data_IF_089009954693
#
_entry.id   IF_089009954693
#
_cell.length_a   1.000
_cell.length_b   1.000
_cell.length_c   1.000
_cell.angle_alpha   90.00
_cell.angle_beta   90.00
_cell.angle_gamma   90.00
#
_symmetry.space_group_name_H-M   'P 1'
#
loop_
_entity.id
_entity.type
_entity.pdbx_description
1 polymer ?
#
# COMPACT_ATOMS: atom_id res chain seq x y z
N UNK A 1 -4.18 9.27 3.04
CA UNK A 1 -4.82 9.95 3.82
C UNK A 1 -3.54 10.94 4.08
N UNK A 2 -1.93 10.37 4.69
CA UNK A 2 -1.09 10.74 4.23
C UNK A 2 -0.27 11.35 3.34
N UNK A 3 -0.41 11.20 2.16
CA UNK A 3 0.04 11.58 1.00
C UNK A 3 -1.08 12.70 0.86
N UNK A 4 -2.20 12.64 1.00
CA UNK A 4 -3.33 14.22 0.68
C UNK A 4 -2.67 15.62 1.74
N UNK A 5 -2.57 14.86 2.38
CA UNK A 5 -2.17 15.83 3.70
C UNK A 5 -0.47 16.44 3.57
N UNK A 6 0.00 15.48 2.96
CA UNK A 6 1.86 16.29 2.80
C UNK A 6 1.63 17.11 1.41
N UNK A 7 0.80 16.56 0.81
CA UNK A 7 0.53 17.29 -0.73
C UNK A 7 0.09 18.93 -0.03
N UNK A 8 -1.24 18.48 0.46
CA UNK A 8 -2.28 19.98 1.19
C UNK A 8 -0.40 20.80 2.27
N UNK A 9 -0.13 20.53 2.87
CA UNK A 9 1.10 21.36 3.12
C UNK A 9 1.68 21.48 2.50
N UNK A 10 2.54 20.60 1.23
CA UNK A 10 3.13 21.36 0.43
C UNK A 10 2.58 22.51 -0.46
N UNK A 11 1.08 22.71 -0.84
CA UNK A 11 1.35 23.43 -1.57
C UNK A 11 0.91 25.13 -1.27
N UNK A 12 0.67 24.57 0.39
CA UNK A 12 0.61 26.13 1.31
C UNK A 12 1.79 26.57 1.76
N UNK A 13 2.80 25.83 1.85
CA UNK A 13 4.47 26.10 2.18
C UNK A 13 4.90 26.83 0.71
N UNK A 14 4.82 26.42 -0.67
CA UNK A 14 4.77 26.61 -1.77
C UNK A 14 4.40 27.54 -2.62
N UNK A 15 3.15 28.15 -2.22
CA UNK A 15 1.73 28.91 -2.37
C UNK A 15 1.52 28.48 -3.74
N UNK A 16 1.29 27.12 -4.19
CA UNK A 16 0.61 26.89 -4.88
C UNK A 16 -0.87 26.48 -4.73
N UNK A 17 -1.98 27.05 -5.77
CA UNK A 17 -3.11 26.84 -6.41
C UNK A 17 -3.93 25.91 -6.77
N UNK A 18 -2.43 24.90 -7.50
CA UNK A 18 -3.46 24.08 -8.34
C UNK A 18 -1.95 23.16 -9.07
N UNK A 19 -2.90 21.59 -9.17
CA UNK A 19 -1.95 20.85 -9.78
C UNK A 19 -1.25 21.33 -10.98
N UNK A 20 -1.56 22.34 -12.07
CA UNK A 20 -0.81 22.89 -13.21
C UNK A 20 0.13 23.72 -12.56
N UNK A 21 0.03 24.57 -11.91
CA UNK A 21 0.84 25.22 -11.26
C UNK A 21 2.11 24.09 -10.60
N UNK A 22 2.08 23.18 -9.96
CA UNK A 22 2.44 21.94 -9.31
C UNK A 22 3.61 21.40 -10.37
N UNK A 23 2.79 20.86 -11.80
CA UNK A 23 3.30 20.89 -12.77
C UNK A 23 4.25 21.74 -13.82
N UNK A 24 3.58 22.97 -13.81
CA UNK A 24 4.83 23.70 -14.29
C UNK A 24 6.17 24.55 -13.48
N UNK A 25 5.52 24.50 -12.20
CA UNK A 25 7.48 24.76 -11.47
C UNK A 25 8.37 23.61 -11.56
N UNK A 26 7.80 22.19 -11.49
CA UNK A 26 8.57 21.44 -11.92
C UNK A 26 9.09 21.06 -12.96
N UNK A 27 8.38 21.35 -13.97
CA UNK A 27 9.45 21.36 -15.50
C UNK A 27 9.89 22.59 -15.71
N UNK A 28 10.16 23.34 -14.87
CA UNK A 28 11.20 24.48 -14.35
C UNK A 28 12.65 24.40 -13.14
N UNK A 29 12.36 22.65 -12.93
CA UNK A 29 13.20 22.44 -12.21
C UNK A 29 13.14 23.15 -10.40
N UNK A 30 12.36 23.97 -10.67
CA UNK A 30 11.81 24.55 -9.11
C UNK A 30 11.50 24.48 -7.82
N UNK A 31 11.33 23.07 -8.11
CA UNK A 31 10.61 22.21 -6.85
C UNK A 31 11.56 20.74 -7.02
N UNK A 32 13.18 20.60 -6.75
CA UNK A 32 13.89 19.63 -6.95
C UNK A 32 13.66 18.34 -5.57
N UNK A 33 13.18 18.69 -4.86
CA UNK A 33 12.91 17.98 -3.89
C UNK A 33 11.38 16.98 -3.69
N UNK A 34 10.75 17.45 -4.75
CA UNK A 34 8.89 16.89 -4.79
C UNK A 34 9.61 15.18 -6.25
N UNK A 35 9.22 14.32 -5.39
CA UNK A 35 9.72 13.01 -6.25
C UNK A 35 8.56 12.93 -7.54
N UNK A 36 7.42 12.93 -7.29
CA UNK A 36 6.32 13.04 -8.48
C UNK A 36 5.68 14.26 -8.47
N UNK A 37 4.86 14.77 -9.53
CA UNK A 37 3.91 15.60 -8.85
C UNK A 37 2.40 14.97 -9.52
N UNK A 38 2.22 13.95 -9.73
CA UNK A 38 0.79 12.91 -10.46
C UNK A 38 1.31 11.68 -8.96
N UNK A 39 0.20 11.29 -8.73
CA UNK A 39 0.21 9.78 -8.27
C UNK A 39 -0.82 9.02 -8.08
N UNK A 40 -1.00 7.53 -9.20
CA UNK A 40 -1.77 7.18 -9.64
C UNK A 40 -2.32 5.65 -8.48
N UNK A 41 -3.11 5.75 -7.93
CA UNK A 41 -3.87 4.61 -6.77
C UNK A 41 -4.86 3.57 -8.17
N UNK A 42 -4.02 2.82 -8.13
CA UNK A 42 -4.37 1.59 -8.72
C UNK A 42 -4.80 0.26 -7.73
N UNK A 43 -6.29 -0.04 -7.84
CA UNK A 43 -7.07 -0.94 -7.64
C UNK A 43 -7.46 -2.11 -7.91
N UNK A 44 -7.19 -3.31 -8.21
CA UNK A 44 -7.38 -4.48 -8.61
C UNK A 44 -8.55 -4.92 -7.63
N UNK A 45 -10.11 -5.16 -8.28
CA UNK A 45 -10.93 -5.66 -7.00
C UNK A 45 -11.49 -5.16 -5.98
N UNK A 46 -11.88 -3.37 -6.81
CA UNK A 46 -12.74 -3.11 -5.88
C UNK A 46 -13.97 -3.70 -4.65
N UNK A 47 -14.27 -4.51 -5.23
CA UNK A 47 -15.37 -4.83 -4.11
C UNK A 47 -15.14 -5.79 -3.57
N UNK A 48 -13.93 -6.26 -3.55
CA UNK A 48 -13.01 -7.19 -2.42
C UNK A 48 -12.49 -6.06 -1.43
N UNK A 49 -11.92 -5.26 -1.69
CA UNK A 49 -11.17 -4.25 -0.56
C UNK A 49 -12.55 -3.56 -0.21
N UNK A 50 -13.82 -3.23 -0.48
CA UNK A 50 -14.72 -2.90 0.22
C UNK A 50 -15.44 -4.11 1.38
N UNK A 51 -15.36 -4.94 1.01
CA UNK A 51 -16.18 -6.52 1.59
C UNK A 51 -15.22 -6.46 2.94
N UNK A 52 -13.83 -6.93 2.55
CA UNK A 52 -12.68 -7.05 3.51
C UNK A 52 -11.77 -5.96 4.04
N UNK A 53 -12.02 -4.59 3.66
CA UNK A 53 -11.24 -3.76 4.35
C UNK A 53 -12.00 -2.46 4.41
N UNK A 54 -13.43 -2.30 5.01
CA UNK A 54 -14.17 -1.20 5.26
C UNK A 54 -13.51 0.25 5.62
N UNK A 55 -12.59 0.06 6.39
CA UNK A 55 -11.90 0.94 6.87
C UNK A 55 -11.41 2.13 5.27
N UNK A 56 -10.74 1.07 4.36
CA UNK A 56 -9.94 1.62 3.07
C UNK A 56 -10.83 2.44 2.27
N UNK A 57 -12.28 1.65 2.24
CA UNK A 57 -13.11 2.34 1.32
C UNK A 57 -13.77 3.53 1.97
N UNK A 58 -13.72 3.85 2.56
CA UNK A 58 -13.93 5.49 3.42
C UNK A 58 -12.71 6.30 3.14
N UNK A 59 -11.54 5.84 2.85
CA UNK A 59 -10.13 6.63 2.68
C UNK A 59 -10.22 6.85 1.04
N UNK A 60 -10.49 5.85 0.24
CA UNK A 60 -10.63 5.78 -1.10
C UNK A 60 -11.85 6.60 -1.74
N UNK A 61 -12.88 6.59 -0.96
CA UNK A 61 -13.67 7.84 -1.05
C UNK A 61 -13.30 9.34 -0.99
N UNK A 62 -12.31 9.61 -0.13
CA UNK A 62 -11.79 11.01 0.18
C UNK A 62 -10.76 11.18 -0.61
N UNK A 63 -10.31 10.21 -1.19
CA UNK A 63 -9.14 10.37 -2.11
C UNK A 63 -9.91 10.99 -3.73
N UNK A 64 -11.00 9.88 -3.95
CA UNK A 64 -11.94 10.43 -5.25
C UNK A 64 -12.24 11.55 -4.88
N UNK A 65 -13.05 11.87 -3.76
CA UNK A 65 -13.50 13.60 -3.62
C UNK A 65 -12.09 14.17 -3.45
N UNK A 66 -11.12 14.36 -3.25
CA UNK A 66 -10.41 15.97 -3.09
C UNK A 66 -8.76 15.41 -3.74
N UNK A 67 -8.59 14.05 -4.01
CA UNK A 67 -7.51 13.82 -4.50
C UNK A 67 -6.84 14.57 -6.06
N UNK A 68 -7.82 14.36 -6.46
CA UNK A 68 -8.06 15.41 -7.90
C UNK A 68 -7.09 16.47 -8.01
N UNK A 69 -7.27 17.45 -7.22
CA UNK A 69 -6.79 18.84 -6.63
C UNK A 69 -5.12 18.67 -6.19
N UNK A 70 -5.12 17.63 -6.00
CA UNK A 70 -3.34 17.71 -5.10
C UNK A 70 -2.72 16.52 -6.32
N UNK A 71 -3.17 16.40 -7.44
CA UNK A 71 -2.41 15.14 -8.44
C UNK A 71 -2.46 13.54 -7.82
N UNK A 72 -3.46 13.50 -7.29
CA UNK A 72 -4.08 12.02 -6.64
C UNK A 72 -4.81 11.77 -7.80
N UNK A 73 -5.06 10.17 -8.74
CA UNK A 73 -6.02 9.96 -9.68
C UNK A 73 -5.94 8.70 -8.77
N UNK A 74 -7.33 7.76 -9.05
CA UNK A 74 -7.36 6.40 -8.53
C UNK A 74 -8.28 5.58 -10.40
N UNK A 75 -7.20 4.61 -10.13
CA UNK A 75 -8.12 3.83 -11.35
C UNK A 75 -8.51 2.20 -11.02
N UNK A 76 -9.82 2.36 -10.60
CA UNK A 76 -10.12 1.22 -10.12
C UNK A 76 -10.80 -0.23 -11.15
N UNK A 77 -10.42 -1.56 -11.08
CA UNK A 77 -11.27 -2.52 -11.23
C UNK A 77 -12.06 -3.55 -10.63
N UNK A 78 -13.38 -3.74 -11.40
CA UNK A 78 -14.78 -3.81 -10.37
C UNK A 78 -15.48 -4.74 -11.49
N UNK A 79 -15.58 -6.27 -10.95
CA UNK A 79 -16.94 -6.80 -11.45
C UNK A 79 -18.20 -6.17 -11.76
N UNK A 80 -18.65 -5.34 -11.15
CA UNK A 80 -20.04 -4.48 -10.84
C UNK A 80 -19.71 -3.24 -10.37
N UNK A 81 -20.50 -2.17 -11.73
CA UNK A 81 -21.12 -1.12 -10.78
C UNK A 81 -21.45 -0.74 -9.52
N UNK A 82 -22.44 -1.31 -8.90
CA UNK A 82 -22.68 -1.29 -7.68
C UNK A 82 -21.90 -1.78 -6.51
N UNK A 83 -20.67 -2.45 -7.30
CA UNK A 83 -19.77 -2.44 -5.81
C UNK A 83 -18.95 -1.10 -5.46
N UNK A 84 -19.07 0.01 -6.06
CA UNK A 84 -19.51 1.64 -5.71
C UNK A 84 -20.87 1.73 -5.01
N UNK A 85 -20.06 2.26 -3.80
CA UNK A 85 -21.39 3.45 -3.27
C UNK A 85 -21.91 4.30 -4.24
N UNK A 86 -23.33 4.50 -3.95
CA UNK A 86 -23.83 5.46 -4.86
C UNK A 86 -22.98 7.17 -4.73
N UNK A 87 -22.81 7.55 -3.61
CA UNK A 87 -22.42 8.77 -3.25
C UNK A 87 -20.96 8.97 -3.66
N UNK A 88 -20.18 8.30 -4.37
CA UNK A 88 -19.02 8.10 -5.40
C UNK A 88 -18.78 7.85 -6.83
N UNK A 89 -19.96 7.27 -6.75
CA UNK A 89 -20.19 6.57 -8.58
C UNK A 89 -19.88 8.17 -9.22
N UNK A 90 -20.48 9.23 -9.30
CA UNK A 90 -20.10 10.60 -9.59
C UNK A 90 -19.10 10.83 -9.79
N UNK A 91 -17.93 10.55 -9.19
CA UNK A 91 -16.35 10.92 -9.25
C UNK A 91 -15.68 9.88 -10.06
N UNK A 92 -16.02 9.19 -10.47
CA UNK A 92 -15.20 8.15 -11.50
C UNK A 92 -15.53 9.24 -12.53
N UNK A 93 -15.36 10.03 -13.58
CA UNK A 93 -15.33 10.67 -14.33
C UNK A 93 -15.53 10.01 -16.49
N UNK A 94 -14.25 9.24 -15.99
CA UNK A 94 -14.02 8.26 -16.97
C UNK A 94 -14.53 6.66 -16.58
N UNK A 95 -15.17 5.97 -17.61
CA UNK A 95 -16.02 4.44 -17.47
C UNK A 95 -14.99 3.56 -18.79
N UNK A 96 -14.21 2.61 -18.64
CA UNK A 96 -14.86 2.09 -20.15
C UNK A 96 -15.31 0.75 -19.44
N UNK A 97 -16.29 -0.03 -19.91
CA UNK A 97 -16.76 -1.07 -19.61
C UNK A 97 -16.30 -2.40 -20.33
N UNK A 98 -15.88 -3.53 -19.99
CA UNK A 98 -15.64 -5.22 -20.59
C UNK A 98 -16.83 -5.57 -20.88
N UNK A 99 -16.71 -6.63 -21.15
CA UNK A 99 -18.01 -7.63 -21.53
C UNK A 99 -18.59 -7.79 -20.06
N UNK A 100 -19.51 -7.82 -19.35
CA UNK A 100 -20.32 -8.14 -18.10
C UNK A 100 -20.63 -9.10 -18.21
N UNK A 101 -20.85 -10.17 -17.11
CA UNK A 101 -21.48 -11.31 -16.87
C UNK A 101 -22.91 -11.15 -17.32
N UNK A 102 -23.73 -9.89 -17.09
CA UNK A 102 -25.02 -9.94 -16.88
C UNK A 102 -25.00 -8.70 -17.59
N UNK A 103 -25.78 -8.28 -18.61
CA UNK A 103 -25.59 -6.95 -19.50
C UNK A 103 -26.41 -6.33 -18.62
N UNK A 104 -27.44 -6.66 -17.97
CA UNK A 104 -28.31 -5.78 -17.13
C UNK A 104 -27.88 -4.55 -15.68
N UNK A 105 -26.12 -5.35 -15.60
CA UNK A 105 -25.63 -4.75 -14.63
C UNK A 105 -24.67 -3.24 -15.82
N UNK A 106 -24.75 -3.00 -16.70
CA UNK A 106 -24.43 -2.20 -17.51
C UNK A 106 -24.55 -0.75 -17.40
N UNK A 107 -23.76 0.06 -16.64
CA UNK A 107 -23.77 1.47 -16.42
C UNK A 107 -23.87 2.48 -17.38
N UNK A 108 -23.59 1.65 -18.32
CA UNK A 108 -23.10 3.07 -20.20
C UNK A 108 -24.66 2.14 -21.16
N UNK A 109 -25.28 1.17 -21.76
CA UNK A 109 -26.04 0.97 -21.91
C UNK A 109 -25.88 -0.35 -22.29
N UNK A 110 -27.33 -1.28 -21.93
CA UNK A 110 -27.81 -2.55 -21.68
C UNK A 110 -27.54 -2.94 -23.43
N UNK A 111 -28.30 -2.94 -24.11
CA UNK A 111 -28.23 -3.04 -25.43
C UNK A 111 -26.83 -3.43 -26.13
N UNK A 112 -26.13 -2.05 -25.83
CA UNK A 112 -24.17 -2.23 -26.32
C UNK A 112 -23.71 -3.17 -25.84
N UNK A 113 -23.82 -3.44 -24.17
CA UNK A 113 -23.51 -4.18 -23.26
C UNK A 113 -23.61 -5.92 -24.09
N UNK A 114 -25.09 -6.22 -24.65
CA UNK A 114 -25.22 -7.79 -24.80
C UNK A 114 -24.49 -8.13 -26.22
N UNK A 115 -23.81 -7.27 -26.77
CA UNK A 115 -23.47 -7.33 -28.02
C UNK A 115 -21.60 -7.44 -28.03
N UNK A 116 -21.16 -7.32 -26.90
CA UNK A 116 -19.69 -7.77 -26.30
C UNK A 116 -19.85 -9.11 -26.08
N UNK A 117 -19.43 -9.55 -27.05
CA UNK A 117 -18.79 -11.36 -27.50
C UNK A 117 -17.44 -11.53 -26.42
N UNK A 118 -18.23 -12.68 -25.97
CA UNK A 118 -16.69 -13.64 -24.62
C UNK A 118 -15.43 -14.01 -26.15
N UNK A 119 -15.74 -13.92 -27.57
CA UNK A 119 -14.71 -14.38 -28.47
C UNK A 119 -13.83 -12.92 -28.99
N UNK A 120 -14.19 -12.07 -28.21
CA UNK A 120 -13.41 -10.75 -28.26
C UNK A 120 -13.22 -9.69 -27.52
N UNK A 121 -12.03 -10.93 -26.40
CA UNK A 121 -11.93 -10.22 -25.59
C UNK A 121 -11.06 -8.68 -25.43
N UNK A 122 -11.22 -7.72 -24.53
CA UNK A 122 -10.87 -6.43 -24.76
C UNK A 122 -11.76 -5.18 -25.39
N UNK A 123 -12.54 -5.96 -26.15
CA UNK A 123 -13.85 -4.82 -26.52
C UNK A 123 -14.84 -4.61 -25.62
N UNK A 124 -14.68 -3.32 -25.54
CA UNK A 124 -14.85 -2.08 -24.49
C UNK A 124 -16.50 -1.34 -24.96
N UNK A 125 -17.00 -1.14 -23.90
CA UNK A 125 -17.72 0.35 -24.15
C UNK A 125 -17.36 1.82 -23.45
N UNK A 126 -17.07 2.58 -24.00
CA UNK A 126 -16.96 3.74 -23.29
C UNK A 126 -18.11 4.67 -22.84
N UNK A 127 -18.23 5.79 -21.80
CA UNK A 127 -19.30 6.28 -21.62
C UNK A 127 -20.10 7.44 -22.65
N UNK A 128 -19.16 7.07 -23.61
CA UNK A 128 -20.07 7.60 -25.02
C UNK A 128 -20.50 6.78 -25.61
N UNK A 129 -20.51 5.76 -25.22
CA UNK A 129 -21.34 4.82 -26.14
C UNK A 129 -20.90 4.16 -27.31
N UNK A 130 -19.64 4.57 -27.56
CA UNK A 130 -18.54 3.53 -28.29
C UNK A 130 -18.08 2.64 -28.35
N UNK A 131 -17.96 1.44 -29.08
CA UNK A 131 -17.06 0.51 -29.02
C UNK A 131 -15.52 1.23 -29.08
N UNK A 132 -14.90 0.26 -28.06
CA UNK A 132 -13.16 0.41 -28.06
C UNK A 132 -12.67 -0.89 -28.17
N UNK A 133 -11.67 -0.89 -28.15
CA UNK A 133 -10.85 -2.30 -28.19
C UNK A 133 -9.55 -1.95 -27.44
N UNK A 134 -9.25 -2.33 -26.31
CA UNK A 134 -8.22 -2.23 -25.26
C UNK A 134 -6.67 -2.73 -25.97
N UNK A 135 -5.96 -2.01 -25.63
CA UNK A 135 -4.14 -2.82 -26.39
C UNK A 135 -3.38 -3.77 -25.43
N UNK A 136 -3.21 -5.03 -25.73
CA UNK A 136 -2.48 -6.11 -25.07
C UNK A 136 -1.81 -5.14 -24.24
N UNK A 137 -1.14 -5.61 -23.20
CA UNK A 137 0.03 -5.02 -22.11
C UNK A 137 1.50 -5.61 -22.90
N UNK A 138 1.44 -5.89 -24.30
CA UNK A 138 2.66 -5.56 -25.08
C UNK A 138 3.66 -5.01 -25.70
N UNK A 139 4.98 -4.72 -25.26
CA UNK A 139 6.08 -3.99 -25.78
C UNK A 139 6.59 -4.54 -27.07
N UNK A 140 6.53 -5.50 -27.66
CA UNK A 140 6.85 -6.65 -28.74
C UNK A 140 5.72 -6.27 -30.21
N UNK A 141 5.20 -5.47 -30.04
CA UNK A 141 3.82 -5.50 -31.10
C UNK A 141 2.97 -6.60 -31.51
N UNK A 142 3.88 -7.97 -30.85
CA UNK A 142 3.14 -8.98 -30.83
C UNK A 142 1.33 -8.75 -30.85
N UNK A 143 0.18 -9.42 -32.35
CA UNK A 143 -1.12 -9.81 -31.43
C UNK A 143 -1.43 -11.06 -30.80
N UNK A 144 -0.68 -11.62 -30.13
CA UNK A 144 -0.23 -12.38 -29.35
C UNK A 144 -0.93 -13.25 -28.21
N UNK A 145 -1.79 -13.78 -27.69
CA UNK A 145 -2.13 -13.67 -26.40
C UNK A 145 -2.01 -14.98 -25.25
N UNK A 146 -1.30 -16.17 -26.19
CA UNK A 146 -0.39 -17.30 -25.35
C UNK A 146 0.65 -17.31 -24.73
N UNK A 147 1.33 -16.32 -24.90
CA UNK A 147 2.69 -15.77 -23.39
C UNK A 147 2.25 -14.89 -23.38
N UNK A 148 1.74 -13.92 -23.38
CA UNK A 148 1.24 -12.96 -22.77
C UNK A 148 2.20 -12.37 -21.11
N UNK A 149 1.63 -13.50 -20.62
CA UNK A 149 2.58 -13.92 -19.45
C UNK A 149 4.42 -13.48 -19.57
N UNK A 150 4.82 -14.01 -20.34
CA UNK A 150 6.10 -14.08 -20.49
C UNK A 150 6.65 -12.79 -21.28
N UNK A 151 6.23 -12.42 -22.24
CA UNK A 151 6.05 -10.86 -22.84
C UNK A 151 5.63 -10.05 -21.90
N UNK A 152 5.55 -9.80 -21.33
CA UNK A 152 5.14 -8.81 -19.29
C UNK A 152 6.23 -8.63 -18.22
N UNK A 153 6.29 -9.91 -18.31
CA UNK A 153 7.61 -10.10 -17.82
C UNK A 153 9.45 -9.67 -18.47
N UNK A 154 9.46 -9.95 -19.56
CA UNK A 154 10.69 -9.71 -20.85
C UNK A 154 10.23 -7.71 -20.67
N UNK A 155 9.24 -6.88 -21.03
CA UNK A 155 9.01 -5.82 -20.48
C UNK A 155 9.50 -4.99 -19.44
N UNK A 156 9.00 -5.91 -18.23
CA UNK A 156 9.41 -5.47 -17.12
C UNK A 156 11.42 -5.33 -16.95
N UNK A 157 11.77 -6.63 -16.99
CA UNK A 157 13.24 -6.58 -17.51
C UNK A 157 13.76 -5.55 -18.43
N UNK A 158 13.33 -5.27 -19.27
CA UNK A 158 13.71 -4.27 -20.15
C UNK A 158 13.64 -2.58 -19.50
N UNK A 159 12.86 -2.44 -18.88
CA UNK A 159 12.05 -1.56 -18.22
C UNK A 159 13.51 -1.39 -16.84
N UNK A 160 13.44 -2.29 -16.29
CA UNK A 160 14.15 -2.24 -15.07
C UNK A 160 15.46 -2.09 -15.23
N UNK A 161 16.32 -2.70 -16.47
CA UNK A 161 17.29 -2.57 -17.17
C UNK A 161 17.66 -1.07 -17.83
N UNK A 162 17.02 -0.24 -17.94
CA UNK A 162 16.88 1.01 -18.23
C UNK A 162 16.48 2.14 -17.41
N UNK A 163 16.33 1.60 -16.26
CA UNK A 163 15.90 2.27 -15.25
C UNK A 163 17.06 2.60 -14.28
N UNK A 164 17.71 4.31 -14.02
CA UNK A 164 18.78 4.50 -12.93
C UNK A 164 18.13 5.41 -11.77
N UNK A 165 17.14 5.66 -11.63
CA UNK A 165 16.59 6.40 -10.52
C UNK A 165 16.48 5.38 -9.44
N UNK A 166 15.84 5.61 -8.32
CA UNK A 166 15.83 5.16 -6.85
C UNK A 166 14.63 4.26 -7.50
N UNK A 167 14.72 2.69 -6.22
CA UNK A 167 13.48 2.17 -6.57
C UNK A 167 12.60 2.10 -5.87
N UNK A 168 11.36 2.08 -6.05
CA UNK A 168 10.00 2.24 -5.33
C UNK A 168 10.45 1.45 -4.38
N UNK A 169 9.59 2.32 -3.04
CA UNK A 169 9.36 2.08 -1.80
C UNK A 169 9.05 0.42 -1.55
N UNK A 170 9.71 -0.59 -0.94
CA UNK A 170 9.09 -2.13 -0.40
C UNK A 170 7.35 -1.32 0.07
N UNK A 171 7.05 -2.42 0.22
CA UNK A 171 5.78 -2.44 0.67
C UNK A 171 5.89 -2.81 1.81
N UNK A 172 5.85 -1.84 3.08
CA UNK A 172 5.92 -2.58 4.48
C UNK A 172 5.10 -2.85 4.95
N UNK A 173 5.50 -4.85 5.21
CA UNK A 173 5.04 -5.28 5.94
C UNK A 173 5.58 -6.07 6.90
N UNK A 174 4.70 -6.23 7.90
CA UNK A 174 5.39 -7.02 9.08
C UNK A 174 6.00 -8.29 8.87
N UNK A 175 6.95 -8.72 9.42
CA UNK A 175 7.79 -10.70 8.71
C UNK A 175 7.00 -11.35 9.30
N UNK A 176 7.04 -12.52 9.10
CA UNK A 176 6.71 -13.50 9.38
C UNK A 176 7.46 -14.39 10.70
N UNK A 177 8.50 -13.99 10.44
CA UNK A 177 9.70 -14.07 11.53
C UNK A 177 10.63 -13.01 11.41
N UNK A 178 11.15 -12.53 12.93
CA UNK A 178 12.09 -11.59 12.85
C UNK A 178 12.93 -12.32 13.73
N UNK A 179 14.38 -12.51 13.54
CA UNK A 179 15.42 -12.87 14.37
C UNK A 179 15.57 -11.72 14.96
N UNK A 180 16.28 -12.21 16.25
CA UNK A 180 17.04 -11.21 17.27
C UNK A 180 18.38 -10.41 16.66
N UNK A 181 18.83 -10.91 15.85
CA UNK A 181 20.73 -10.47 15.62
C UNK A 181 19.61 -9.44 14.43
N UNK A 182 17.97 -9.09 14.28
CA UNK A 182 17.52 -7.95 13.09
C UNK A 182 17.18 -6.75 13.86
N UNK A 183 17.03 -6.77 15.63
CA UNK A 183 17.15 -6.09 16.16
C UNK A 183 18.67 -4.97 16.82
N UNK A 184 18.26 -3.64 16.94
CA UNK A 184 19.39 -2.92 17.26
C UNK A 184 20.30 -3.83 18.72
N UNK A 185 21.73 -3.59 18.51
CA UNK A 185 22.06 -4.20 19.62
C UNK A 185 22.32 -3.22 20.76
N UNK A 186 23.25 -3.32 22.01
CA UNK A 186 23.03 -3.41 23.05
C UNK A 186 23.94 -1.42 23.25
N UNK A 187 24.98 -1.57 21.82
CA UNK A 187 25.62 -0.38 21.28
C UNK A 187 24.63 0.82 21.21
N UNK A 188 23.79 0.43 20.02
CA UNK A 188 22.95 1.17 19.22
C UNK A 188 21.73 1.56 20.32
N UNK A 189 21.00 1.12 21.10
CA UNK A 189 20.04 1.12 22.09
C UNK A 189 20.94 0.72 22.91
N UNK A 190 21.38 1.18 24.24
CA UNK A 190 22.31 1.32 25.17
C UNK A 190 21.09 1.00 26.42
N UNK A 191 19.94 1.92 26.59
CA UNK A 191 19.28 1.98 27.63
C UNK A 191 17.55 1.04 27.56
N UNK A 192 17.65 0.67 26.35
CA UNK A 192 15.86 0.38 26.01
C UNK A 192 15.99 -1.12 25.64
N UNK A 193 15.28 -1.66 25.60
CA UNK A 193 15.16 -3.12 24.91
C UNK A 193 14.31 -3.42 23.89
N UNK A 194 15.07 -3.75 22.78
CA UNK A 194 13.79 -3.81 21.68
C UNK A 194 13.24 -5.61 21.24
N UNK A 195 12.50 -5.20 21.61
CA UNK A 195 11.16 -6.78 21.42
C UNK A 195 10.71 -7.14 19.91
N UNK A 196 10.54 -5.85 18.79
CA UNK A 196 10.30 -6.16 17.49
C UNK A 196 10.22 -5.32 16.91
N UNK A 197 9.13 -5.04 15.76
CA UNK A 197 9.00 -3.97 14.99
C UNK A 197 7.94 -3.77 14.75
N UNK A 198 7.14 -2.36 14.97
CA UNK A 198 5.85 -1.91 14.44
C UNK A 198 5.43 -2.01 13.31
N UNK A 199 4.38 -2.25 13.14
CA UNK A 199 3.39 -2.14 12.07
C UNK A 199 3.43 -1.10 10.88
N UNK A 200 3.22 0.42 11.57
CA UNK A 200 3.29 1.78 11.38
C UNK A 200 4.37 2.02 10.28
N UNK A 201 5.76 1.75 10.74
CA UNK A 201 7.00 2.48 10.54
C UNK A 201 7.95 1.26 10.19
N UNK A 202 7.94 -0.02 10.64
CA UNK A 202 8.67 -1.20 10.84
C UNK A 202 10.15 -0.53 11.21
N UNK A 203 9.90 0.55 12.52
CA UNK A 203 11.00 0.82 13.22
C UNK A 203 11.29 -0.25 14.43
N UNK A 204 12.53 -0.30 15.28
CA UNK A 204 12.83 -1.38 16.38
C UNK A 204 11.50 -1.03 17.30
N UNK A 205 10.51 -1.66 17.71
CA UNK A 205 9.48 -1.66 19.49
C UNK A 205 10.44 -1.42 20.25
N UNK A 206 10.59 -1.08 21.19
CA UNK A 206 11.38 -0.73 22.46
C UNK A 206 10.85 -0.75 23.53
N UNK A 207 10.99 -1.37 24.45
CA UNK A 207 10.72 -1.16 26.00
C UNK A 207 11.73 -0.17 27.22
N UNK A 208 11.60 0.91 27.43
CA UNK A 208 12.22 1.57 28.64
C UNK A 208 11.91 1.19 29.74
N UNK A 209 12.11 0.21 30.37
CA UNK A 209 12.13 -0.42 31.29
C UNK A 209 12.50 0.03 32.69
N UNK A 210 13.22 1.15 32.59
CA UNK A 210 14.21 1.38 33.84
C UNK A 210 13.59 2.68 33.81
N UNK A 211 12.48 3.55 32.40
CA UNK A 211 12.19 5.10 32.21
C UNK A 211 10.28 4.92 32.65
N UNK A 212 10.02 5.08 31.48
CA UNK A 212 8.75 5.25 31.26
C UNK A 212 8.15 3.65 31.12
N UNK A 213 8.66 2.54 30.58
CA UNK A 213 7.50 1.49 30.71
C UNK A 213 8.16 0.59 32.02
N UNK A 214 7.69 0.95 33.39
CA UNK A 214 8.75 0.20 34.55
C UNK A 214 8.47 -1.27 34.58
N UNK A 215 6.85 -1.75 34.77
CA UNK A 215 6.77 -2.82 34.00
C UNK A 215 5.61 -2.83 32.95
N UNK A 216 5.98 -4.47 32.56
CA UNK A 216 5.53 -5.14 31.85
C UNK A 216 4.40 -6.20 31.70
N UNK A 217 3.28 -6.60 31.60
CA UNK A 217 2.32 -7.38 31.44
C UNK A 217 2.36 -8.01 30.04
N UNK A 218 2.71 -9.29 29.66
CA UNK A 218 2.22 -10.03 28.91
C UNK A 218 0.97 -11.15 28.79
N UNK A 219 0.48 -10.88 28.00
CA UNK A 219 -0.70 -11.85 27.59
C UNK A 219 -0.80 -12.32 26.37
N UNK A 220 -1.36 -13.61 26.43
CA UNK A 220 -1.64 -14.61 25.33
C UNK A 220 -2.09 -15.97 25.67
N UNK A 221 -2.65 -16.57 24.48
CA UNK A 221 -3.13 -18.23 25.10
C UNK A 221 -1.63 -18.91 25.08
N UNK A 222 -2.05 -19.81 24.81
CA UNK A 222 -0.73 -21.25 25.00
C UNK A 222 -0.29 -21.38 23.94
N UNK A 223 1.05 -21.39 23.88
CA UNK A 223 2.18 -21.39 22.87
C UNK A 223 2.16 -19.95 22.09
N UNK A 224 1.55 -19.04 22.34
CA UNK A 224 1.56 -17.84 21.40
C UNK A 224 2.84 -16.79 21.95
N UNK A 225 4.45 -17.37 21.92
CA UNK A 225 5.35 -17.25 22.34
C UNK A 225 5.85 -16.27 23.58
N UNK A 226 4.81 -16.15 24.65
CA UNK A 226 5.09 -15.55 26.00
C UNK A 226 6.82 -15.58 26.45
N UNK A 227 6.67 -16.70 26.69
CA UNK A 227 8.16 -17.45 27.28
C UNK A 227 8.94 -16.98 26.27
N UNK A 228 9.20 -17.23 24.91
CA UNK A 228 10.44 -16.48 24.70
C UNK A 228 10.47 -15.04 24.21
N UNK A 229 9.22 -14.28 24.61
CA UNK A 229 9.19 -12.74 24.44
C UNK A 229 10.10 -12.12 26.11
N UNK A 230 9.89 -13.42 27.11
CA UNK A 230 10.38 -13.45 28.41
C UNK A 230 12.12 -13.65 28.15
N UNK A 231 12.61 -14.59 27.33
CA UNK A 231 13.67 -15.11 27.74
C UNK A 231 14.45 -13.77 26.43
N UNK A 232 13.60 -13.12 25.12
CA UNK A 232 14.43 -12.24 24.55
C UNK A 232 14.51 -11.18 25.25
N UNK A 233 13.61 -10.67 26.29
CA UNK A 233 13.93 -9.30 27.10
C UNK A 233 14.71 -9.68 28.06
N UNK A 234 15.01 -10.91 29.02
CA UNK A 234 16.26 -11.30 29.73
C UNK A 234 17.87 -11.25 28.81
N UNK A 235 17.52 -11.74 27.93
CA UNK A 235 18.93 -11.85 27.42
C UNK A 235 19.28 -10.65 26.70
N UNK A 236 18.65 -9.86 26.30
CA UNK A 236 18.71 -8.23 25.96
C UNK A 236 19.57 -7.36 27.47
N UNK A 237 18.59 -7.64 28.10
CA UNK A 237 18.75 -7.01 29.39
C UNK A 237 20.32 -7.56 30.10
N UNK A 238 21.10 -8.76 29.64
CA UNK A 238 22.29 -9.44 30.43
C UNK A 238 23.41 -8.64 29.30
N UNK A 239 22.68 -8.34 28.14
CA UNK A 239 23.61 -7.89 27.24
C UNK A 239 24.09 -6.53 27.32
N UNK A 240 23.25 -5.44 27.95
CA UNK A 240 23.64 -4.03 28.35
C UNK A 240 23.78 -3.91 29.61
N UNK A 241 22.99 -4.28 30.61
CA UNK A 241 23.80 -4.25 32.12
C UNK A 241 24.34 -5.78 32.98
N UNK A 242 26.07 -4.76 33.35
CA UNK A 242 26.38 -6.11 34.64
C UNK A 242 25.97 -6.46 35.46
N UNK A 243 26.19 -7.16 36.40
CA UNK A 243 26.19 -7.92 37.44
C UNK A 243 25.87 -7.41 38.87
N UNK A 244 26.64 -6.37 38.76
CA UNK A 244 26.22 -5.17 39.84
C UNK A 244 25.28 -4.05 39.32
N UNK A 245 24.67 -4.52 38.02
CA UNK A 245 23.69 -3.09 37.86
C UNK A 245 22.11 -3.73 37.96
N UNK A 246 22.18 -5.35 37.44
CA UNK A 246 20.74 -6.28 37.14
C UNK A 246 21.15 -7.18 38.02
N UNK A 247 19.81 -7.90 38.75
CA UNK A 247 19.70 -9.03 39.53
C UNK A 247 18.44 -9.34 38.70
N UNK A 248 18.19 -10.80 38.11
CA UNK A 248 17.21 -11.56 38.06
C UNK A 248 16.48 -12.12 39.03
N UNK A 249 15.00 -12.11 39.43
CA UNK A 249 14.71 -12.95 40.28
C UNK A 249 13.16 -13.92 39.41
N UNK A 250 13.53 -15.09 39.24
CA UNK A 250 12.68 -15.83 38.22
C UNK A 250 12.22 -16.89 38.78
N UNK A 251 10.14 -17.18 38.70
CA UNK A 251 9.39 -17.54 39.11
C UNK A 251 9.15 -18.16 38.11
N UNK A 252 9.11 -19.81 37.80
CA UNK A 252 8.31 -20.26 37.04
C UNK A 252 8.08 -21.26 37.75
N UNK A 253 6.40 -21.61 37.86
CA UNK A 253 5.90 -22.70 38.51
C UNK A 253 5.70 -23.85 37.92
N UNK A 254 6.11 -23.74 36.60
CA UNK A 254 5.78 -25.21 35.92
C UNK A 254 7.00 -26.09 35.93
N UNK A 255 8.22 -25.34 36.20
CA UNK A 255 9.11 -26.12 36.25
C UNK A 255 10.31 -25.95 37.57
N UNK A 256 9.23 -26.36 38.73
CA UNK A 256 9.34 -26.73 40.52
C UNK A 256 9.87 -28.21 40.56
#
# INVERSE_FOLDING_TARGET
>A
RGIVYARERYFREHGIDSVDRLRTLRDRGELPELGSTDVVLLIDGFGALRDEFADLDDDVADLLKRGGGYGIHVVAGMLRWNDVRIATQSMFGSRIELRLNDPADSCVDRKLSETLSADTPGRALTDGKLFAHVALPRLDALARVTDLASALEDAVRAVRATWHGEPAAPVRVLPTRLPARRLPSAVEVPHAVPIGVDQESLSPAVLDLFGTDQHLLVLGDNECGKTNLLRLVSRALVDRYGEEELVFGVFDPRRG
#
